data_IF_259045771494
#
_entry.id   IF_259045771494
#
_cell.length_a   1.000
_cell.length_b   1.000
_cell.length_c   1.000
_cell.angle_alpha   90.00
_cell.angle_beta   90.00
_cell.angle_gamma   90.00
#
_symmetry.space_group_name_H-M   'P 1'
#
loop_
_entity.id
_entity.type
_entity.pdbx_description
1 polymer ?
#
# COMPACT_ATOMS: atom_id res chain seq x y z
N UNK A 1 -43.43 9.54 11.41
CA UNK A 1 -43.97 9.67 10.15
C UNK A 1 -45.37 8.19 10.19
N UNK A 2 -44.56 7.00 10.77
CA UNK A 2 -46.19 5.86 10.48
C UNK A 2 -46.77 5.71 11.61
N UNK A 3 -46.93 6.49 12.57
CA UNK A 3 -48.46 6.83 13.42
C UNK A 3 -49.14 8.27 13.31
N UNK A 4 -48.76 8.61 12.13
CA UNK A 4 -49.27 10.24 11.56
C UNK A 4 -50.12 10.38 10.91
N UNK A 5 -50.44 9.17 9.78
CA UNK A 5 -51.35 9.11 8.38
C UNK A 5 -52.22 7.87 8.84
N UNK A 6 -52.46 6.74 9.59
CA UNK A 6 -52.93 5.54 10.01
C UNK A 6 -52.96 4.86 8.98
N UNK A 7 -52.23 5.02 8.39
CA UNK A 7 -52.05 4.07 7.31
C UNK A 7 -51.59 2.20 8.10
N UNK A 8 -52.67 1.79 7.79
CA UNK A 8 -52.66 0.11 7.73
C UNK A 8 -51.54 -0.69 6.72
N UNK A 9 -50.41 -1.08 7.61
CA UNK A 9 -49.16 -1.75 6.28
C UNK A 9 -49.61 -3.54 6.50
N UNK A 10 -49.49 -4.04 5.11
CA UNK A 10 -49.85 -4.97 4.86
C UNK A 10 -48.75 -6.20 4.20
N UNK A 11 -48.46 -7.26 5.58
CA UNK A 11 -46.93 -7.69 5.60
C UNK A 11 -47.31 -9.30 4.85
N UNK A 12 -48.70 -9.91 4.87
CA UNK A 12 -49.40 -10.97 4.27
C UNK A 12 -48.59 -11.54 2.74
N UNK A 13 -48.32 -12.75 2.41
CA UNK A 13 -48.16 -12.95 0.71
C UNK A 13 -49.78 -13.20 0.68
N UNK A 14 -49.56 -12.61 -0.67
CA UNK A 14 -50.77 -11.86 -1.33
C UNK A 14 -51.92 -11.04 -1.63
N UNK A 15 -51.57 -10.10 -0.55
CA UNK A 15 -52.38 -8.72 -0.50
C UNK A 15 -51.22 -7.71 -0.96
N UNK A 16 -51.99 -6.89 -1.53
CA UNK A 16 -51.23 -5.63 -2.21
C UNK A 16 -51.17 -4.28 -1.76
N UNK A 17 -49.59 -4.10 -1.50
CA UNK A 17 -49.07 -2.86 -0.57
C UNK A 17 -49.66 -1.60 -1.47
N UNK A 18 -50.22 -0.85 -0.35
CA UNK A 18 -50.32 0.72 -1.31
C UNK A 18 -48.99 1.62 -1.38
N UNK A 19 -49.13 2.47 -2.70
CA UNK A 19 -48.37 2.70 -2.98
C UNK A 19 -47.49 3.32 -1.68
N UNK A 20 -48.41 4.02 -0.96
CA UNK A 20 -47.71 4.96 0.26
C UNK A 20 -46.50 3.90 1.29
N UNK A 21 -47.13 2.68 1.55
CA UNK A 21 -46.49 1.57 2.29
C UNK A 21 -45.04 1.39 1.20
N UNK A 22 -45.03 1.06 -0.02
CA UNK A 22 -44.11 0.59 -1.16
C UNK A 22 -42.85 2.08 -0.90
N UNK A 23 -43.27 3.31 -0.97
CA UNK A 23 -42.48 4.32 -0.86
C UNK A 23 -42.15 4.41 0.92
N UNK A 24 -42.66 4.06 1.55
CA UNK A 24 -42.08 4.14 3.24
C UNK A 24 -41.19 2.92 3.31
N UNK A 25 -41.41 1.54 2.85
CA UNK A 25 -40.61 0.58 3.24
C UNK A 25 -39.03 0.79 2.08
N UNK A 26 -39.51 1.58 0.49
CA UNK A 26 -38.60 1.93 -0.20
C UNK A 26 -37.32 2.71 0.88
N UNK A 27 -38.10 3.81 1.37
CA UNK A 27 -37.23 4.62 2.09
C UNK A 27 -36.55 4.25 3.23
N UNK A 28 -37.01 3.12 3.84
CA UNK A 28 -36.21 2.56 5.12
C UNK A 28 -35.20 1.72 4.42
N UNK A 29 -35.54 0.90 3.02
CA UNK A 29 -34.49 0.27 2.30
C UNK A 29 -33.66 1.25 2.19
N UNK A 30 -33.50 2.76 2.14
CA UNK A 30 -32.43 3.39 1.44
C UNK A 30 -32.13 3.99 2.84
N UNK A 31 -32.41 4.62 3.47
CA UNK A 31 -31.78 4.76 5.18
C UNK A 31 -31.03 3.56 5.44
N UNK A 32 -31.21 1.94 5.57
CA UNK A 32 -30.87 1.24 5.71
C UNK A 32 -29.55 1.07 5.43
N UNK A 33 -29.45 1.50 4.11
CA UNK A 33 -28.45 1.08 2.93
C UNK A 33 -27.37 2.63 3.00
N UNK A 34 -27.97 3.71 3.60
CA UNK A 34 -27.16 4.59 3.57
C UNK A 34 -26.22 4.82 4.88
N UNK A 35 -26.91 4.29 6.17
CA UNK A 35 -26.04 3.48 7.37
C UNK A 35 -24.97 2.39 6.85
N UNK A 36 -25.59 1.72 6.69
CA UNK A 36 -24.56 0.26 6.39
C UNK A 36 -22.90 1.11 5.39
N UNK A 37 -23.57 1.90 4.85
CA UNK A 37 -22.27 2.38 3.45
C UNK A 37 -21.61 3.72 4.31
N UNK A 38 -22.02 4.17 5.02
CA UNK A 38 -21.57 5.21 6.29
C UNK A 38 -20.81 4.33 7.27
N UNK A 39 -21.21 3.59 7.87
CA UNK A 39 -20.26 2.23 8.75
C UNK A 39 -19.31 1.75 7.85
N UNK A 40 -19.39 1.18 6.33
CA UNK A 40 -18.17 0.86 5.73
C UNK A 40 -17.40 1.59 5.92
N UNK A 41 -17.43 2.83 4.85
CA UNK A 41 -16.85 4.02 4.70
C UNK A 41 -16.15 4.65 5.67
N UNK A 42 -16.38 4.44 6.89
CA UNK A 42 -16.04 5.25 8.43
C UNK A 42 -14.59 3.70 8.44
N UNK A 43 -15.12 2.14 9.20
CA UNK A 43 -14.00 0.87 8.81
C UNK A 43 -12.89 1.46 8.06
N UNK A 44 -13.56 1.88 6.42
CA UNK A 44 -12.27 1.63 5.35
C UNK A 44 -11.07 2.82 6.00
N UNK A 45 -11.51 3.90 6.78
CA UNK A 45 -10.48 4.82 6.69
C UNK A 45 -10.38 5.43 5.64
N UNK A 46 -8.31 5.99 5.77
CA UNK A 46 -7.64 6.07 4.01
C UNK A 46 -7.46 5.20 3.39
N UNK A 47 -8.18 3.68 3.66
CA UNK A 47 -7.66 2.47 3.00
C UNK A 47 -8.85 2.56 1.56
N UNK A 48 -8.22 1.74 0.61
CA UNK A 48 -9.14 1.76 -0.54
C UNK A 48 -10.08 -0.02 -0.35
N UNK A 49 -9.76 -0.94 1.06
CA UNK A 49 -10.89 -1.85 1.32
C UNK A 49 -10.28 -2.66 2.91
N UNK A 50 -11.17 -3.27 3.30
CA UNK A 50 -10.60 -3.74 4.99
C UNK A 50 -11.16 -5.37 4.88
N UNK A 51 -10.24 -5.75 5.80
CA UNK A 51 -10.94 -7.64 5.37
C UNK A 51 -12.38 -7.37 6.36
N UNK A 52 -13.46 -8.28 6.29
CA UNK A 52 -14.62 -8.44 7.08
C UNK A 52 -14.43 -8.88 8.62
N UNK A 53 -13.53 -9.60 8.92
CA UNK A 53 -12.63 -10.60 10.21
C UNK A 53 -11.74 -9.56 11.26
N UNK A 54 -10.89 -8.89 10.35
CA UNK A 54 -9.80 -8.10 10.71
C UNK A 54 -9.46 -7.03 9.98
N UNK A 55 -10.17 -5.73 10.26
CA UNK A 55 -10.03 -4.48 10.10
C UNK A 55 -8.39 -4.02 9.80
N UNK A 56 -7.55 -4.45 10.32
CA UNK A 56 -6.32 -3.82 10.70
C UNK A 56 -5.18 -4.58 9.63
N UNK A 57 -6.02 -5.47 9.06
CA UNK A 57 -5.33 -6.51 7.99
C UNK A 57 -5.36 -5.74 6.51
N UNK A 58 -4.33 -5.68 5.66
CA UNK A 58 -4.28 -5.49 4.02
C UNK A 58 -3.94 -6.26 3.40
N UNK A 59 -5.06 -6.26 2.34
CA UNK A 59 -5.17 -7.65 0.93
C UNK A 59 -3.91 -7.25 0.57
N UNK A 60 -3.05 -8.03 0.36
CA UNK A 60 -1.98 -8.34 -0.42
C UNK A 60 -1.95 -9.36 -1.27
N UNK A 61 -0.83 -9.42 -2.36
CA UNK A 61 -1.09 -10.70 -3.50
C UNK A 61 0.29 -11.57 -3.02
N UNK A 62 -0.36 -12.70 -2.38
CA UNK A 62 0.41 -13.68 -1.72
C UNK A 62 1.48 -14.35 -2.52
N UNK A 63 2.53 -14.84 -2.73
CA UNK A 63 3.73 -15.47 -3.72
C UNK A 63 3.53 -16.77 -4.01
N UNK A 64 2.83 -17.98 -2.76
CA UNK A 64 2.33 -19.17 -3.17
C UNK A 64 0.68 -19.33 -2.72
N UNK A 65 -0.02 -20.11 -3.53
CA UNK A 65 -1.02 -20.76 -3.57
C UNK A 65 -0.48 -21.34 -4.46
N UNK A 66 -1.12 -22.91 -4.45
CA UNK A 66 -0.91 -24.25 -5.18
C UNK A 66 -1.25 -24.00 -6.27
N UNK A 67 -2.58 -23.20 -6.78
CA UNK A 67 -2.55 -22.56 -8.08
C UNK A 67 -2.01 -21.59 -8.89
N UNK A 68 -1.13 -20.17 -8.18
CA UNK A 68 -0.33 -19.51 -8.71
C UNK A 68 -1.53 -18.38 -9.40
N UNK A 69 -2.57 -18.20 -8.83
CA UNK A 69 -3.52 -17.29 -9.27
C UNK A 69 -3.23 -15.99 -8.29
N UNK A 70 -2.80 -15.46 -7.79
CA UNK A 70 -2.57 -14.41 -7.14
C UNK A 70 -3.25 -13.62 -6.27
N UNK A 71 -4.52 -14.83 -5.79
CA UNK A 71 -5.44 -14.06 -4.92
C UNK A 71 -5.03 -13.40 -3.72
N UNK A 72 -5.66 -12.27 -3.45
CA UNK A 72 -5.17 -11.17 -2.72
C UNK A 72 -6.00 -11.68 -1.70
N UNK A 73 -5.37 -11.64 -0.12
CA UNK A 73 -5.42 -11.90 0.86
C UNK A 73 -5.22 -11.33 2.40
N UNK A 74 -5.71 -11.16 2.92
CA UNK A 74 -5.49 -10.50 4.33
C UNK A 74 -4.41 -10.61 4.80
N UNK A 75 -3.36 -9.88 5.29
CA UNK A 75 -2.33 -10.10 5.82
C UNK A 75 -1.42 -8.37 5.97
N UNK A 76 -0.50 -9.33 7.45
CA UNK A 76 0.86 -8.28 7.61
C UNK A 76 1.90 -8.74 6.79
N UNK A 77 2.27 -7.13 6.45
CA UNK A 77 4.28 -7.37 6.11
C UNK A 77 4.88 -7.40 7.62
N UNK A 78 5.77 -8.21 7.50
CA UNK A 78 6.82 -8.61 8.85
C UNK A 78 8.15 -8.41 8.36
N UNK A 79 8.60 -7.15 8.86
CA UNK A 79 10.04 -6.62 8.66
C UNK A 79 10.66 -6.71 10.10
N UNK A 80 11.94 -7.91 9.35
CA UNK A 80 13.25 -8.20 10.54
C UNK A 80 14.48 -7.46 10.66
N UNK A 81 15.23 -6.91 11.48
CA UNK A 81 16.44 -6.39 11.47
C UNK A 81 17.56 -7.76 11.94
N UNK A 82 18.45 -7.76 11.01
CA UNK A 82 19.77 -8.77 11.90
C UNK A 82 20.65 -7.85 11.67
N UNK A 83 21.77 -8.22 12.86
CA UNK A 83 23.13 -7.48 13.36
C UNK A 83 23.34 -9.12 14.24
N UNK A 84 25.14 -9.31 12.88
CA UNK A 84 25.61 -10.19 13.51
C UNK A 84 24.95 -11.75 13.74
N UNK A 85 23.95 -12.16 12.84
CA UNK A 85 23.13 -13.28 13.05
C UNK A 85 22.20 -13.51 14.04
N UNK A 86 22.16 -12.07 14.51
CA UNK A 86 21.02 -12.04 15.55
C UNK A 86 19.51 -11.12 14.78
N UNK A 87 18.23 -11.63 15.40
CA UNK A 87 17.61 -10.98 15.18
C UNK A 87 17.32 -9.42 15.87
N UNK A 88 18.12 -8.21 15.71
CA UNK A 88 18.03 -6.93 16.30
C UNK A 88 16.33 -6.21 16.83
N UNK A 89 15.44 -6.93 15.65
CA UNK A 89 14.51 -5.77 15.78
C UNK A 89 13.45 -6.25 14.55
N UNK A 90 11.97 -6.34 15.39
CA UNK A 90 10.72 -7.30 14.57
C UNK A 90 9.44 -5.76 14.69
N UNK A 91 8.89 -5.88 13.45
CA UNK A 91 7.79 -5.24 13.20
C UNK A 91 7.28 -6.20 12.39
N UNK A 92 5.70 -5.54 12.22
CA UNK A 92 4.71 -5.98 11.56
C UNK A 92 3.83 -4.48 11.69
N UNK A 93 3.07 -5.02 10.33
CA UNK A 93 2.19 -3.58 9.69
C UNK A 93 1.35 -4.12 8.41
N UNK A 94 0.75 -3.20 8.08
CA UNK A 94 -0.33 -3.39 7.36
C UNK A 94 0.30 -3.07 5.42
N UNK A 95 1.60 -2.20 5.35
CA UNK A 95 2.06 -2.00 4.53
C UNK A 95 2.03 -2.77 3.41
N UNK A 96 1.73 -3.11 2.15
CA UNK A 96 1.74 -3.80 1.20
C UNK A 96 3.23 -4.32 0.38
N UNK A 97 3.56 -3.17 0.66
CA UNK A 97 5.07 -2.92 -0.21
C UNK A 97 6.23 -2.34 0.95
N UNK A 98 7.29 -2.82 0.52
CA UNK A 98 8.16 -2.79 1.65
C UNK A 98 8.80 -1.29 1.51
N UNK A 99 9.04 -0.55 0.12
CA UNK A 99 9.24 0.47 -0.11
C UNK A 99 9.22 1.74 0.98
N UNK A 100 7.65 1.18 1.81
CA UNK A 100 7.34 2.50 2.90
C UNK A 100 7.79 1.47 4.55
N UNK A 101 7.92 0.80 4.83
CA UNK A 101 7.82 0.25 6.13
C UNK A 101 9.65 0.42 6.35
N UNK A 102 11.08 1.02 6.11
CA UNK A 102 12.03 1.01 5.87
C UNK A 102 12.19 2.22 6.78
N UNK A 103 12.16 3.73 6.46
CA UNK A 103 11.65 4.60 7.54
C UNK A 103 11.28 4.81 9.18
N UNK A 104 9.86 4.10 8.77
CA UNK A 104 9.42 3.40 10.43
C UNK A 104 10.29 2.68 11.19
N UNK A 105 10.60 1.71 10.32
CA UNK A 105 11.24 0.47 11.00
C UNK A 105 12.87 1.17 12.10
N UNK A 106 12.93 1.77 11.28
CA UNK A 106 14.39 2.57 11.06
C UNK A 106 14.42 3.65 12.29
N UNK A 107 13.07 4.17 12.56
CA UNK A 107 12.71 5.15 13.59
C UNK A 107 12.94 4.64 15.08
N UNK A 108 11.89 3.68 14.82
CA UNK A 108 11.18 2.55 15.80
C UNK A 108 12.64 1.79 16.63
N UNK A 109 13.51 1.58 15.55
CA UNK A 109 14.93 1.09 16.34
C UNK A 109 15.77 2.19 16.83
N UNK A 110 16.05 3.17 16.45
CA UNK A 110 16.79 4.24 17.40
C UNK A 110 16.05 4.61 18.28
N UNK A 111 14.41 4.80 18.65
CA UNK A 111 13.40 4.94 19.57
C UNK A 111 13.70 3.85 20.66
N UNK A 112 13.81 2.41 20.14
CA UNK A 112 13.94 1.61 21.41
C UNK A 112 15.30 1.64 21.81
N UNK A 113 16.29 1.66 20.98
CA UNK A 113 17.54 0.92 21.68
C UNK A 113 18.72 2.57 21.38
N UNK A 114 18.10 3.51 21.13
CA UNK A 114 19.17 4.87 21.82
C UNK A 114 19.92 4.99 20.87
N UNK A 115 19.95 4.33 19.75
CA UNK A 115 21.39 4.44 18.76
C UNK A 115 20.85 3.86 17.63
N UNK A 116 21.71 4.37 16.53
CA UNK A 116 21.59 4.27 14.83
C UNK A 116 22.42 2.90 14.45
N UNK A 117 22.41 2.14 13.61
CA UNK A 117 23.56 1.31 12.58
C UNK A 117 23.43 2.73 11.64
N UNK A 118 24.97 2.23 11.53
CA UNK A 118 25.78 3.18 10.49
C UNK A 118 25.61 2.99 8.87
N UNK A 119 25.70 1.80 8.69
CA UNK A 119 25.15 1.06 7.56
C UNK A 119 24.21 0.06 7.19
N UNK A 120 22.87 0.54 6.48
CA UNK A 120 21.61 0.48 6.05
C UNK A 120 21.73 -0.92 4.84
N UNK A 121 21.80 -1.93 5.23
CA UNK A 121 21.67 -2.97 4.08
C UNK A 121 20.08 -3.77 4.00
N UNK A 122 20.01 -3.38 2.59
CA UNK A 122 17.94 -4.12 2.34
C UNK A 122 18.39 -4.46 1.01
N UNK A 123 17.19 -4.90 0.41
CA UNK A 123 16.88 -5.51 -0.60
C UNK A 123 16.60 -4.54 -1.45
N UNK A 124 16.17 -4.76 -3.09
CA UNK A 124 15.71 -3.76 -4.14
C UNK A 124 13.99 -3.73 -3.51
N UNK A 125 13.26 -4.38 -2.57
CA UNK A 125 11.72 -3.64 -2.55
C UNK A 125 12.03 -2.47 -1.48
N UNK A 126 13.24 -2.17 -1.22
CA UNK A 126 13.30 -1.02 -0.17
C UNK A 126 13.77 0.32 -1.16
N UNK A 127 13.93 0.01 -2.64
CA UNK A 127 14.89 1.08 -3.12
C UNK A 127 13.85 2.29 -3.26
N UNK A 128 13.83 3.52 -2.67
CA UNK A 128 12.92 4.70 -3.31
C UNK A 128 13.78 5.95 -2.72
N UNK A 129 13.59 7.22 -3.62
CA UNK A 129 14.31 8.19 -3.52
C UNK A 129 14.11 9.11 -1.80
N UNK A 130 12.56 8.89 -1.15
CA UNK A 130 12.37 9.14 -0.06
C UNK A 130 13.58 7.93 0.82
N UNK A 131 13.23 6.87 0.81
CA UNK A 131 14.41 5.94 1.72
C UNK A 131 16.08 6.35 1.61
N UNK A 132 16.76 6.92 0.62
CA UNK A 132 17.91 6.79 0.49
C UNK A 132 18.17 8.67 0.91
N UNK A 133 17.03 10.18 0.96
CA UNK A 133 17.23 10.65 1.31
C UNK A 133 17.18 10.88 2.67
N UNK A 134 16.09 9.79 3.86
CA UNK A 134 15.91 9.87 4.54
C UNK A 134 17.42 8.87 5.38
N UNK A 135 18.05 8.13 4.81
CA UNK A 135 19.09 7.49 5.38
C UNK A 135 20.45 8.72 5.34
N UNK A 136 20.40 9.29 4.29
CA UNK A 136 21.33 10.81 4.09
C UNK A 136 21.42 11.38 5.17
N UNK A 137 20.24 12.42 5.68
CA UNK A 137 19.75 13.04 6.06
C UNK A 137 20.48 12.71 7.55
N UNK A 138 20.85 11.05 7.81
CA UNK A 138 20.79 10.82 9.26
C UNK A 138 22.10 10.51 9.44
N UNK A 139 22.87 11.06 8.49
CA UNK A 139 24.06 10.50 8.68
C UNK A 139 24.17 8.75 8.71
N UNK A 140 23.67 8.47 7.40
CA UNK A 140 23.56 6.73 7.45
C UNK A 140 24.35 5.96 6.28
N UNK A 141 24.70 5.16 6.03
CA UNK A 141 25.09 4.84 4.61
C UNK A 141 24.36 3.74 3.81
N UNK A 142 23.49 3.86 2.42
CA UNK A 142 22.79 3.41 2.01
C UNK A 142 23.14 2.15 1.14
N UNK A 143 23.25 1.01 1.55
CA UNK A 143 23.60 -0.46 0.81
C UNK A 143 22.69 -1.16 0.19
N UNK A 144 21.61 -0.53 -0.25
CA UNK A 144 19.72 -0.86 -0.92
C UNK A 144 20.40 -1.33 -2.56
N UNK A 145 20.06 -2.37 -2.63
CA UNK A 145 19.91 -2.70 -4.03
C UNK A 145 19.16 -2.22 -4.97
N UNK A 146 19.83 -1.59 -5.93
CA UNK A 146 18.37 -0.92 -6.97
C UNK A 146 17.37 -1.53 -7.83
N UNK A 147 16.25 -1.81 -7.76
CA UNK A 147 15.27 -2.40 -8.17
C UNK A 147 15.90 -2.60 -9.78
N UNK A 148 16.61 -2.15 -10.55
CA UNK A 148 17.08 -2.52 -12.08
C UNK A 148 18.27 -3.40 -12.03
N UNK A 149 18.89 -3.92 -11.03
CA UNK A 149 20.13 -4.09 -10.80
C UNK A 149 20.25 -5.60 -11.51
N UNK A 150 19.47 -6.24 -12.47
CA UNK A 150 19.90 -7.45 -12.62
C UNK A 150 19.40 -7.28 -14.16
N UNK A 151 18.33 -6.67 -14.49
CA UNK A 151 18.34 -6.14 -15.88
C UNK A 151 19.23 -5.53 -16.66
N UNK A 152 20.26 -4.46 -15.51
CA UNK A 152 20.91 -3.88 -16.04
C UNK A 152 22.06 -4.35 -16.30
N UNK A 153 22.49 -5.82 -16.11
CA UNK A 153 23.45 -6.15 -16.65
C UNK A 153 22.97 -7.00 -17.96
N UNK A 154 22.21 -6.72 -18.79
CA UNK A 154 21.90 -7.38 -20.20
C UNK A 154 22.01 -6.57 -21.04
N UNK A 155 22.38 -7.07 -22.27
CA UNK A 155 22.88 -5.94 -23.56
C UNK A 155 21.95 -5.40 -23.65
N UNK A 156 20.95 -5.97 -23.97
CA UNK A 156 19.42 -4.99 -24.23
C UNK A 156 19.47 -3.54 -23.21
N UNK A 157 19.38 -3.78 -21.96
CA UNK A 157 18.93 -2.94 -20.89
C UNK A 157 20.31 -1.44 -21.41
N UNK A 158 21.69 -1.98 -21.67
CA UNK A 158 22.95 -0.72 -21.88
C UNK A 158 22.73 -0.73 -23.17
N UNK A 159 22.32 -0.88 -24.20
CA UNK A 159 22.25 -0.80 -25.36
C UNK A 159 20.80 0.23 -26.20
N UNK A 160 19.95 0.31 -25.03
CA UNK A 160 19.00 1.25 -24.97
C UNK A 160 18.79 2.56 -24.96
N UNK A 161 18.98 3.11 -25.95
CA UNK A 161 19.15 4.32 -26.53
C UNK A 161 18.04 5.82 -25.60
N UNK A 162 17.10 5.25 -25.16
CA UNK A 162 15.76 6.03 -24.45
C UNK A 162 15.83 5.51 -22.87
N UNK A 163 16.69 5.11 -22.73
CA UNK A 163 17.32 5.36 -20.79
C UNK A 163 18.19 6.39 -20.90
N UNK A 164 18.12 7.39 -19.71
CA UNK A 164 18.83 8.41 -18.78
C UNK A 164 19.88 8.06 -18.74
N UNK A 165 20.09 6.56 -18.27
CA UNK A 165 21.82 6.16 -17.85
C UNK A 165 22.62 5.53 -18.83
N UNK A 166 21.98 6.02 -20.37
CA UNK A 166 23.15 5.55 -21.01
C UNK A 166 22.92 6.83 -22.14
N UNK A 167 22.72 8.23 -21.44
CA UNK A 167 22.86 9.07 -22.25
C UNK A 167 23.67 9.92 -21.29
N UNK A 168 24.55 11.14 -22.27
CA UNK A 168 25.86 11.67 -22.42
C UNK A 168 25.08 12.72 -21.57
N UNK A 169 25.78 12.69 -19.87
CA UNK A 169 25.47 14.23 -19.14
C UNK A 169 26.59 14.91 -19.31
N UNK A 170 25.44 15.84 -19.37
CA UNK A 170 26.71 17.57 -19.18
C UNK A 170 26.63 18.05 -17.85
N UNK A 171 27.20 17.88 -17.14
CA UNK A 171 27.09 18.78 -16.05
C UNK A 171 27.55 20.19 -15.43
N UNK A 172 28.06 21.16 -16.76
CA UNK A 172 27.89 22.69 -16.71
C UNK A 172 26.24 22.65 -16.82
N UNK A 173 25.67 22.36 -18.04
CA UNK A 173 24.15 22.88 -18.18
C UNK A 173 23.21 22.17 -17.62
N UNK A 174 23.22 21.03 -16.77
CA UNK A 174 22.81 19.81 -16.09
C UNK A 174 21.47 19.03 -17.10
N UNK A 175 22.05 19.20 -17.82
CA UNK A 175 21.52 18.59 -19.53
C UNK A 175 21.76 17.07 -19.52
N UNK A 176 20.68 15.97 -20.19
CA UNK A 176 21.42 14.80 -20.74
C UNK A 176 21.09 14.69 -22.28
N UNK A 177 22.00 14.38 -22.70
CA UNK A 177 22.24 14.90 -24.43
C UNK A 177 21.65 13.06 -24.78
N UNK A 178 20.91 13.02 -25.66
CA UNK A 178 20.22 11.80 -26.49
C UNK A 178 20.83 11.57 -27.58
N UNK A 179 20.85 10.38 -27.75
CA UNK A 179 21.61 9.98 -29.14
C UNK A 179 21.70 10.45 -30.21
N UNK A 180 20.86 11.23 -30.04
CA UNK A 180 20.32 12.50 -32.04
C UNK A 180 20.90 13.47 -31.46
N UNK A 181 21.84 13.77 -30.32
CA UNK A 181 22.71 15.31 -30.14
C UNK A 181 21.66 15.92 -29.65
N UNK A 182 20.41 15.66 -28.85
CA UNK A 182 19.23 16.94 -28.55
C UNK A 182 19.23 16.95 -27.22
N UNK A 183 19.02 17.71 -26.24
CA UNK A 183 18.76 17.62 -24.89
C UNK A 183 17.58 17.80 -24.71
#
# INVERSE_FOLDING_TARGET
MKRIENVKFVHECGKRKSPLQKSIEKLEEYLSKLKEYNKKVYTCGDGNSYSKTDNDATFMRMKEFAMKNGQLKPSYNVQHGVDVEYISWLTVGPQPTDTTTLIPFLKIIEYSLNFKYSKIVADAGYESKENYSFIEDNNQIAFIKPSNYEISKTRKYNNDIGRIENMDYDSENDLFICQNGKT
#
